data_IF_196213787628
#
_entry.id   IF_196213787628
#
_cell.length_a   1.000
_cell.length_b   1.000
_cell.length_c   1.000
_cell.angle_alpha   90.00
_cell.angle_beta   90.00
_cell.angle_gamma   90.00
#
_symmetry.space_group_name_H-M   'P 1'
#
loop_
_entity.id
_entity.type
_entity.pdbx_description
1 polymer ?
#
# COMPACT_ATOMS: atom_id res chain seq x y z
N UNK A 1 -17.91 7.40 35.01
CA UNK A 1 -18.94 7.39 34.07
C UNK A 1 -18.42 6.93 32.89
N UNK A 2 -18.38 5.94 31.84
CA UNK A 2 -18.63 5.65 31.19
C UNK A 2 -18.90 6.49 29.99
N UNK A 3 -18.84 6.92 29.10
CA UNK A 3 -19.14 8.20 27.98
C UNK A 3 -20.84 7.46 27.59
N UNK A 4 -21.37 7.97 27.25
CA UNK A 4 -22.61 7.38 26.43
C UNK A 4 -22.47 7.13 25.14
N UNK A 5 -22.68 5.81 25.23
CA UNK A 5 -22.57 5.20 23.42
C UNK A 5 -23.21 6.50 22.42
N UNK A 6 -22.71 6.52 21.51
CA UNK A 6 -22.89 7.34 20.75
C UNK A 6 -24.26 6.75 19.56
N UNK A 7 -24.90 7.86 19.70
CA UNK A 7 -26.66 7.49 19.61
C UNK A 7 -26.17 6.48 18.09
N UNK A 8 -25.42 6.72 17.13
CA UNK A 8 -25.15 5.95 15.63
C UNK A 8 -24.56 4.69 16.05
N UNK A 9 -24.85 3.82 17.01
CA UNK A 9 -24.53 2.29 17.64
C UNK A 9 -25.77 1.80 17.55
N UNK A 10 -27.00 2.90 18.09
CA UNK A 10 -28.28 2.27 18.49
C UNK A 10 -29.31 1.94 17.18
N UNK A 11 -28.93 2.67 15.78
CA UNK A 11 -29.72 2.25 15.02
C UNK A 11 -29.15 0.97 13.92
N UNK A 12 -27.83 0.72 13.96
CA UNK A 12 -27.54 -0.76 13.37
C UNK A 12 -27.54 -1.53 14.66
N UNK A 13 -27.32 -1.57 15.54
CA UNK A 13 -28.05 -2.93 16.35
C UNK A 13 -29.22 -3.11 16.57
N UNK A 14 -30.14 -2.09 16.31
CA UNK A 14 -31.81 -2.27 16.61
C UNK A 14 -32.20 -2.97 14.65
N UNK A 15 -31.77 -2.78 13.49
CA UNK A 15 -31.95 -3.43 12.30
C UNK A 15 -31.06 -4.49 12.54
N UNK A 16 -30.10 -4.49 13.25
CA UNK A 16 -29.44 -6.23 13.35
C UNK A 16 -29.94 -6.92 14.21
N UNK A 17 -30.63 -6.48 15.05
CA UNK A 17 -31.60 -7.30 16.40
C UNK A 17 -33.05 -7.82 15.66
N UNK A 18 -33.77 -6.71 14.60
CA UNK A 18 -35.35 -6.79 14.30
C UNK A 18 -35.09 -7.90 13.00
N UNK A 19 -33.68 -7.96 12.08
CA UNK A 19 -33.72 -8.70 11.45
C UNK A 19 -33.12 -10.35 11.59
N UNK A 20 -32.30 -10.60 12.18
CA UNK A 20 -31.98 -11.60 12.90
C UNK A 20 -33.11 -11.98 13.69
N UNK A 21 -33.70 -13.46 14.01
CA UNK A 21 -34.29 -13.85 14.64
C UNK A 21 -34.14 -14.03 16.28
N UNK A 22 -34.21 -13.92 16.99
CA UNK A 22 -34.12 -14.46 18.29
C UNK A 22 -33.99 -15.72 18.90
N UNK A 23 -34.39 -16.90 18.17
CA UNK A 23 -34.81 -17.66 17.99
C UNK A 23 -34.02 -18.95 17.20
N UNK A 24 -32.96 -18.72 18.56
CA UNK A 24 -31.63 -19.66 18.28
C UNK A 24 -30.08 -18.69 18.54
N UNK A 25 -29.78 -18.14 19.11
CA UNK A 25 -28.56 -17.03 19.58
C UNK A 25 -27.32 -17.52 19.17
N UNK A 26 -27.38 -17.99 18.11
CA UNK A 26 -25.94 -18.59 17.66
C UNK A 26 -24.45 -17.94 17.91
N UNK A 27 -23.58 -18.64 17.85
CA UNK A 27 -22.29 -18.13 18.09
C UNK A 27 -22.27 -17.36 16.68
N UNK A 28 -22.12 -17.41 15.75
CA UNK A 28 -21.92 -16.63 14.35
C UNK A 28 -23.14 -15.21 14.38
N UNK A 29 -24.66 -15.42 15.02
CA UNK A 29 -25.14 -13.97 14.86
C UNK A 29 -24.39 -13.22 16.39
N UNK A 30 -23.94 -13.81 17.47
CA UNK A 30 -23.34 -12.81 18.36
C UNK A 30 -22.05 -12.01 17.34
N UNK A 31 -21.29 -12.66 17.09
CA UNK A 31 -19.85 -12.26 16.34
C UNK A 31 -20.37 -11.42 14.90
N UNK A 32 -21.39 -11.90 14.41
CA UNK A 32 -21.96 -10.84 13.60
C UNK A 32 -22.47 -9.36 13.80
N UNK A 33 -23.50 -9.55 15.27
CA UNK A 33 -23.54 -8.10 16.18
C UNK A 33 -22.27 -7.36 16.26
N UNK A 34 -21.72 -8.08 16.87
CA UNK A 34 -20.30 -7.38 17.47
C UNK A 34 -19.78 -6.62 16.35
N UNK A 35 -19.78 -7.70 15.15
CA UNK A 35 -18.74 -7.01 14.05
C UNK A 35 -19.01 -5.89 13.88
N UNK A 36 -20.58 -5.70 13.04
CA UNK A 36 -21.14 -4.80 12.60
C UNK A 36 -20.89 -3.45 13.97
N UNK A 37 -21.09 -3.76 14.96
CA UNK A 37 -21.23 -2.78 16.13
C UNK A 37 -20.01 -2.34 16.03
N UNK A 38 -18.58 -2.85 16.08
CA UNK A 38 -16.93 -2.53 15.45
C UNK A 38 -17.46 -1.77 14.45
N UNK A 39 -17.52 -2.03 13.53
CA UNK A 39 -17.33 -1.66 11.63
C UNK A 39 -17.67 -0.37 11.39
N UNK A 40 -19.37 -0.12 11.84
CA UNK A 40 -19.53 0.77 11.73
C UNK A 40 -19.51 2.53 13.00
N UNK A 41 -18.77 2.00 14.31
CA UNK A 41 -18.59 2.53 15.03
C UNK A 41 -17.30 3.75 14.60
N UNK A 42 -17.07 4.05 14.35
CA UNK A 42 -16.57 5.27 13.42
C UNK A 42 -16.62 5.72 12.02
N UNK A 43 -17.76 5.56 11.65
CA UNK A 43 -18.70 6.06 10.81
C UNK A 43 -20.21 6.95 11.52
N UNK A 44 -20.08 8.48 11.46
CA UNK A 44 -21.39 8.93 12.13
C UNK A 44 -21.94 9.03 10.70
N UNK A 45 -23.35 9.19 11.28
CA UNK A 45 -24.71 9.42 10.54
C UNK A 45 -24.93 10.01 9.37
N UNK A 46 -23.97 11.33 8.97
CA UNK A 46 -23.93 11.88 8.72
C UNK A 46 -22.93 11.66 7.24
N UNK A 47 -22.23 10.79 6.97
CA UNK A 47 -21.55 10.57 6.58
C UNK A 47 -22.11 9.12 6.04
N UNK A 48 -22.80 8.42 5.88
CA UNK A 48 -23.67 7.01 5.92
C UNK A 48 -24.65 7.27 3.70
N UNK A 49 -24.53 8.37 3.64
CA UNK A 49 -25.15 8.64 2.34
C UNK A 49 -26.98 8.50 1.92
N UNK A 50 -27.16 8.44 3.05
CA UNK A 50 -28.52 8.32 3.55
C UNK A 50 -29.51 6.44 3.28
N UNK A 51 -28.08 5.59 3.30
CA UNK A 51 -28.65 4.56 2.88
C UNK A 51 -29.54 3.99 4.09
N UNK A 52 -30.15 2.55 4.00
CA UNK A 52 -31.34 2.29 5.03
C UNK A 52 -30.49 1.33 6.24
N UNK A 53 -30.85 0.94 7.38
CA UNK A 53 -30.12 0.28 8.31
C UNK A 53 -30.28 -1.40 8.08
N UNK A 54 -31.16 -1.33 6.79
CA UNK A 54 -31.54 -2.77 6.82
C UNK A 54 -30.24 -3.04 5.51
N UNK A 55 -29.84 -2.26 4.87
CA UNK A 55 -29.00 -2.48 3.40
C UNK A 55 -27.26 -2.06 4.58
N UNK A 56 -27.38 -1.73 5.54
CA UNK A 56 -26.45 -1.57 6.66
C UNK A 56 -25.83 -2.77 6.67
N UNK A 57 -27.04 -3.56 7.66
CA UNK A 57 -26.67 -5.13 7.81
C UNK A 57 -26.45 -6.31 6.81
N UNK A 58 -26.77 -5.60 5.51
CA UNK A 58 -26.61 -6.60 4.56
C UNK A 58 -25.86 -6.75 3.92
N UNK A 59 -25.10 -5.30 4.12
CA UNK A 59 -23.58 -4.72 3.99
C UNK A 59 -22.81 -5.36 4.99
N UNK A 60 -22.90 -5.42 6.38
CA UNK A 60 -22.38 -6.40 7.47
C UNK A 60 -22.05 -7.62 7.02
N UNK A 61 -23.56 -8.18 6.77
CA UNK A 61 -23.49 -9.66 6.70
C UNK A 61 -22.51 -9.94 5.66
N UNK A 62 -22.67 -9.47 4.38
CA UNK A 62 -21.21 -9.80 3.76
C UNK A 62 -19.97 -9.51 4.36
N UNK A 63 -19.63 -8.58 4.44
CA UNK A 63 -18.32 -8.36 4.81
C UNK A 63 -17.98 -9.40 5.87
N UNK A 64 -18.77 -9.63 6.97
CA UNK A 64 -18.52 -10.43 8.19
C UNK A 64 -18.51 -11.87 7.35
N UNK A 65 -19.13 -12.59 6.63
CA UNK A 65 -19.35 -13.34 6.01
C UNK A 65 -17.26 -13.77 4.97
N UNK A 66 -17.60 -12.74 3.82
CA UNK A 66 -15.87 -12.71 3.73
C UNK A 66 -14.63 -12.85 4.25
N UNK A 67 -14.49 -12.18 5.20
CA UNK A 67 -14.03 -12.05 6.75
C UNK A 67 -13.77 -12.99 6.89
N UNK A 68 -14.61 -13.77 7.64
CA UNK A 68 -14.51 -15.42 7.75
C UNK A 68 -14.01 -16.08 6.93
N UNK A 69 -14.43 -16.30 5.83
CA UNK A 69 -13.96 -17.00 4.42
C UNK A 69 -12.76 -17.40 4.03
N UNK A 70 -12.29 -15.60 4.00
CA UNK A 70 -10.64 -15.68 3.33
C UNK A 70 -9.64 -16.09 4.60
N UNK A 71 -8.63 -16.34 3.57
CA UNK A 71 -7.40 -16.53 4.38
C UNK A 71 -6.72 -15.33 5.13
N UNK A 72 -6.24 -15.08 6.01
CA UNK A 72 -5.77 -13.80 6.79
C UNK A 72 -4.64 -13.30 6.11
N UNK A 73 -3.56 -13.79 5.60
CA UNK A 73 -2.75 -13.66 4.43
C UNK A 73 -2.90 -12.68 3.03
N UNK A 74 -4.27 -13.20 2.46
CA UNK A 74 -4.61 -13.10 1.32
C UNK A 74 -5.19 -11.36 0.89
N UNK A 75 -5.43 -10.84 -0.30
CA UNK A 75 -5.98 -9.68 -0.40
C UNK A 75 -6.96 -9.85 -0.99
N UNK A 76 -8.30 -9.26 -0.45
CA UNK A 76 -9.59 -9.96 -1.89
C UNK A 76 -9.86 -8.22 -1.59
N UNK A 77 -10.37 -7.90 -3.16
CA UNK A 77 -11.03 -6.89 -3.43
C UNK A 77 -12.58 -7.43 -4.34
N UNK A 78 -13.60 -6.89 -4.28
CA UNK A 78 -14.71 -6.63 -4.59
C UNK A 78 -15.13 -5.45 -5.54
N UNK A 79 -15.13 -5.20 -6.47
CA UNK A 79 -16.03 -4.04 -7.12
C UNK A 79 -17.31 -4.48 -7.49
N UNK A 80 -18.43 -3.92 -7.59
CA UNK A 80 -19.51 -4.15 -7.92
C UNK A 80 -20.85 -3.16 -7.25
N UNK A 81 -21.31 -2.73 -8.62
CA UNK A 81 -23.06 -2.18 -8.58
C UNK A 81 -23.74 -3.42 -7.46
N UNK A 82 -24.46 -3.57 -6.29
CA UNK A 82 -25.40 -4.10 -5.86
C UNK A 82 -26.36 -4.05 -6.28
N UNK A 83 -27.36 -5.37 -6.54
CA UNK A 83 -29.00 -5.39 -7.50
C UNK A 83 -29.58 -6.63 -6.48
N UNK A 84 -30.70 -5.93 -6.56
CA UNK A 84 -32.01 -6.20 -5.53
C UNK A 84 -31.92 -8.05 -5.49
N UNK A 85 -31.88 -8.44 -6.97
CA UNK A 85 -32.35 -10.11 -6.91
C UNK A 85 -31.30 -10.67 -6.76
N UNK A 86 -29.85 -10.15 -6.99
CA UNK A 86 -28.84 -11.31 -6.40
C UNK A 86 -28.30 -11.08 -4.91
N UNK A 87 -28.16 -9.75 -4.40
CA UNK A 87 -27.56 -9.69 -3.22
C UNK A 87 -28.64 -8.99 -2.13
N UNK A 88 -30.31 -8.91 -2.58
CA UNK A 88 -30.97 -8.95 -1.53
C UNK A 88 -31.24 -6.74 -1.13
N UNK A 89 -30.10 -6.31 -2.08
CA UNK A 89 -30.09 -4.72 -1.65
C UNK A 89 -29.64 -4.41 -2.98
N UNK A 90 -29.84 -2.75 -3.28
CA UNK A 90 -29.41 -2.38 -4.73
C UNK A 90 -29.03 -0.69 -4.37
N UNK A 91 -28.04 -0.10 -4.57
CA UNK A 91 -27.05 0.84 -4.31
C UNK A 91 -27.79 1.80 -6.29
N UNK A 92 -27.70 2.92 -5.59
CA UNK A 92 -27.23 3.85 -7.31
C UNK A 92 -25.61 4.29 -7.02
N UNK A 93 -24.67 3.71 -6.54
CA UNK A 93 -23.51 3.82 -6.15
C UNK A 93 -22.69 2.57 -7.09
N UNK A 94 -21.14 2.53 -6.77
CA UNK A 94 -20.44 1.16 -6.94
C UNK A 94 -20.10 1.43 -5.80
N UNK A 95 -20.37 -0.07 -5.26
CA UNK A 95 -19.45 -0.48 -3.70
C UNK A 95 -17.94 -1.33 -3.93
N UNK A 96 -16.86 -0.13 -2.82
CA UNK A 96 -15.61 -1.37 -3.32
C UNK A 96 -15.33 -1.93 -1.69
N UNK A 97 -15.34 -3.21 -1.87
CA UNK A 97 -14.74 -3.87 -0.51
C UNK A 97 -13.21 -4.27 -0.25
N UNK A 98 -12.43 -3.86 0.48
CA UNK A 98 -10.95 -4.87 0.45
C UNK A 98 -10.78 -5.38 1.50
N UNK A 99 -10.49 -6.32 1.75
CA UNK A 99 -10.22 -7.13 2.36
C UNK A 99 -8.56 -7.38 2.70
N UNK A 100 -7.54 -6.85 4.07
CA UNK A 100 -6.04 -7.56 3.45
C UNK A 100 -5.62 -7.58 5.29
N UNK A 101 -4.52 -7.72 5.12
CA UNK A 101 -3.63 -7.69 6.21
C UNK A 101 -3.52 -6.31 6.70
N UNK A 102 -3.39 -6.21 7.81
CA UNK A 102 -3.08 -4.89 8.22
C UNK A 102 -1.54 -4.44 8.08
N UNK A 103 -1.38 -3.40 7.07
CA UNK A 103 -0.03 -3.17 6.87
C UNK A 103 -0.56 -1.72 6.37
N UNK A 104 1.00 -0.80 6.60
CA UNK A 104 1.21 0.62 6.21
C UNK A 104 0.57 1.10 4.86
N UNK A 105 -0.48 2.01 4.14
CA UNK A 105 -0.20 2.75 3.38
C UNK A 105 -1.28 2.02 2.40
N UNK A 106 -2.72 1.32 2.91
CA UNK A 106 -3.23 0.28 2.17
C UNK A 106 -4.12 1.09 1.82
N UNK A 107 -5.02 2.22 2.73
CA UNK A 107 -6.23 3.32 2.04
C UNK A 107 -5.42 4.54 1.54
N UNK A 108 -4.34 4.94 1.56
CA UNK A 108 -3.58 5.77 1.02
C UNK A 108 -3.95 5.03 -0.59
N UNK A 109 -2.76 4.08 -0.81
CA UNK A 109 -2.58 3.25 -1.87
C UNK A 109 -4.37 2.71 -2.49
N UNK A 110 -5.30 2.62 -1.63
CA UNK A 110 -6.98 2.93 -2.68
C UNK A 110 -7.18 4.01 -2.87
N UNK A 111 -7.24 4.88 -2.40
CA UNK A 111 -7.66 6.01 -2.79
C UNK A 111 -7.10 6.90 -3.65
N UNK A 112 -5.97 6.82 -3.78
CA UNK A 112 -4.60 6.68 -4.87
C UNK A 112 -5.16 5.89 -6.31
N UNK A 113 -5.57 5.11 -5.77
CA UNK A 113 -5.99 4.04 -7.58
C UNK A 113 -7.22 4.68 -7.70
N UNK A 114 -8.13 4.79 -7.06
CA UNK A 114 -9.87 5.49 -7.04
C UNK A 114 -9.80 6.49 -7.87
N UNK A 115 -8.77 7.53 -7.71
CA UNK A 115 -8.35 9.20 -8.03
C UNK A 115 -7.96 8.89 -9.37
N UNK A 116 -6.82 7.57 -9.73
CA UNK A 116 -6.22 7.58 -10.66
C UNK A 116 -7.36 7.40 -11.81
N UNK A 117 -8.05 6.46 -11.35
CA UNK A 117 -9.37 5.65 -12.26
C UNK A 117 -10.16 6.89 -12.61
N UNK A 118 -10.62 8.14 -12.06
CA UNK A 118 -11.11 9.29 -12.32
C UNK A 118 -12.37 9.06 -11.31
N UNK A 119 -12.34 8.27 -10.18
CA UNK A 119 -13.75 7.86 -9.21
C UNK A 119 -13.06 9.19 -8.27
N UNK A 120 -14.29 10.02 -7.93
CA UNK A 120 -14.22 10.42 -6.57
C UNK A 120 -15.07 9.63 -5.30
N UNK A 121 -13.87 9.22 -4.02
CA UNK A 121 -14.55 8.99 -3.02
C UNK A 121 -15.70 9.59 -2.25
N UNK A 122 -17.35 9.35 -2.27
CA UNK A 122 -18.21 9.57 -1.60
C UNK A 122 -18.13 9.00 -0.19
N UNK A 123 -17.89 7.88 0.16
CA UNK A 123 -17.90 7.40 1.45
C UNK A 123 -16.51 6.61 1.55
N UNK A 124 -16.48 6.10 2.86
CA UNK A 124 -14.72 5.63 3.46
C UNK A 124 -15.00 4.72 4.88
N UNK A 125 -15.17 3.69 5.23
CA UNK A 125 -15.24 2.93 6.39
C UNK A 125 -14.13 1.93 6.31
N UNK A 126 -13.24 2.08 7.06
CA UNK A 126 -12.04 1.58 7.28
C UNK A 126 -12.28 1.18 8.51
N UNK A 127 -11.74 -0.28 9.11
CA UNK A 127 -11.63 -1.09 10.24
C UNK A 127 -10.61 -2.37 10.45
N UNK A 128 -9.90 -2.05 11.35
CA UNK A 128 -8.44 -2.77 11.22
C UNK A 128 -8.91 -4.08 13.08
N UNK A 129 -9.31 -5.55 12.39
CA UNK A 129 -9.93 -6.41 12.91
C UNK A 129 -8.83 -7.16 13.93
N UNK A 130 -8.35 -6.91 15.39
CA UNK A 130 -7.97 -8.09 16.06
C UNK A 130 -9.07 -9.39 15.94
N UNK A 131 -8.64 -10.57 14.93
CA UNK A 131 -9.44 -11.73 15.47
C UNK A 131 -8.80 -12.91 15.85
N UNK A 132 -8.99 -13.92 16.74
CA UNK A 132 -9.07 -14.92 17.35
C UNK A 132 -9.94 -16.01 16.37
N UNK A 133 -9.26 -17.09 15.56
CA UNK A 133 -9.80 -18.49 14.50
C UNK A 133 -9.76 -19.67 15.26
N UNK A 134 -10.60 -20.13 15.58
CA UNK A 134 -10.63 -21.57 15.89
C UNK A 134 -10.15 -22.83 14.75
N UNK A 135 -9.81 -23.64 15.34
CA UNK A 135 -8.87 -25.14 14.68
C UNK A 135 -9.60 -24.81 13.07
N UNK A 136 -11.01 -24.90 12.79
CA UNK A 136 -10.99 -25.04 11.55
C UNK A 136 -11.55 -23.94 10.98
N UNK A 137 -10.45 -22.47 11.42
CA UNK A 137 -10.18 -21.24 10.51
C UNK A 137 -11.71 -20.45 10.83
N UNK A 138 -12.66 -20.87 11.43
CA UNK A 138 -13.83 -19.98 11.74
C UNK A 138 -13.61 -19.00 13.01
N UNK A 139 -14.18 -17.70 12.68
CA UNK A 139 -14.17 -16.54 14.16
C UNK A 139 -14.44 -16.65 15.04
N UNK A 140 -13.48 -16.69 15.52
CA UNK A 140 -13.83 -16.80 17.41
C UNK A 140 -14.65 -15.84 18.43
N UNK A 141 -13.32 -14.83 18.44
CA UNK A 141 -13.65 -13.27 18.59
C UNK A 141 -13.05 -12.21 17.73
N UNK A 142 -13.37 -11.01 17.90
CA UNK A 142 -12.82 -10.28 16.86
C UNK A 142 -13.07 -8.70 18.03
N UNK A 143 -12.14 -7.98 17.91
CA UNK A 143 -12.24 -6.32 18.57
C UNK A 143 -11.13 -5.71 17.30
N UNK A 144 -11.56 -4.36 17.75
CA UNK A 144 -10.83 -3.56 17.38
C UNK A 144 -9.34 -2.89 18.26
N UNK A 145 -8.45 -2.90 17.92
CA UNK A 145 -7.26 -2.49 18.18
C UNK A 145 -7.34 -0.89 18.78
N UNK A 146 -7.80 -0.33 20.43
CA UNK A 146 -7.72 0.93 20.89
C UNK A 146 -6.48 1.44 21.05
N UNK A 147 -5.44 0.05 21.23
CA UNK A 147 -4.07 0.48 21.81
C UNK A 147 -2.68 0.31 20.78
N UNK A 148 -2.31 -0.05 19.68
CA UNK A 148 -1.91 -0.07 18.48
C UNK A 148 -1.04 -1.55 18.52
N UNK A 149 -1.52 -2.42 19.30
CA UNK A 149 -0.69 -4.06 19.37
C UNK A 149 -0.66 -4.34 18.08
N UNK A 150 0.39 -4.47 17.40
CA UNK A 150 1.38 -4.72 16.39
C UNK A 150 1.18 -6.42 15.67
N UNK A 151 -0.09 -6.59 16.36
CA UNK A 151 -0.02 -8.61 15.95
C UNK A 151 -1.26 -8.64 15.16
N UNK A 152 -1.28 -8.75 13.97
CA UNK A 152 -2.39 -9.77 12.83
C UNK A 152 -3.00 -8.83 12.89
N UNK A 153 -3.43 -7.97 12.82
CA UNK A 153 -5.06 -6.73 12.43
C UNK A 153 -5.38 -7.43 10.83
N UNK A 154 -6.69 -7.42 10.47
CA UNK A 154 -7.18 -7.89 9.25
C UNK A 154 -8.13 -6.83 8.87
N UNK A 155 -7.55 -5.89 8.11
CA UNK A 155 -8.35 -4.73 7.37
C UNK A 155 -9.26 -5.12 6.53
N UNK A 156 -10.74 -4.22 6.90
CA UNK A 156 -11.73 -4.32 6.19
C UNK A 156 -12.24 -3.07 5.84
N UNK A 157 -11.95 -2.49 4.84
CA UNK A 157 -12.47 -1.21 4.09
C UNK A 157 -13.69 -1.31 3.19
N UNK A 158 -14.86 -0.20 3.63
CA UNK A 158 -15.87 -0.14 2.62
C UNK A 158 -15.80 1.36 1.94
N UNK A 159 -16.11 1.12 0.81
CA UNK A 159 -15.87 2.88 -0.04
C UNK A 159 -16.89 2.64 -0.90
N UNK A 160 -17.65 3.68 -1.64
CA UNK A 160 -18.67 4.01 -2.30
C UNK A 160 -17.73 5.31 -3.15
N UNK A 161 -18.48 4.95 -4.56
CA UNK A 161 -17.86 6.07 -5.52
C UNK A 161 -19.45 5.98 -6.83
N UNK A 162 -19.42 7.00 -6.97
CA UNK A 162 -20.12 7.12 -8.04
C UNK A 162 -20.68 6.16 -9.14
N UNK A 163 -21.57 5.85 -9.60
CA UNK A 163 -22.24 4.76 -10.07
C UNK A 163 -21.09 4.62 -11.11
N UNK A 164 -20.81 3.40 -11.90
CA UNK A 164 -20.07 2.93 -12.75
C UNK A 164 -20.48 2.07 -14.01
N UNK A 165 -19.85 2.45 -14.64
CA UNK A 165 -20.36 0.68 -15.92
C UNK A 165 -19.93 -0.58 -15.77
N UNK A 166 -20.47 -1.41 -15.78
CA UNK A 166 -20.40 -2.74 -15.12
C UNK A 166 -18.90 -2.89 -15.87
N UNK A 167 -18.74 -2.78 -17.07
CA UNK A 167 -17.35 -3.16 -17.81
C UNK A 167 -16.27 -2.04 -17.42
N UNK A 168 -16.24 -1.72 -16.64
CA UNK A 168 -15.19 -0.98 -15.65
C UNK A 168 -14.76 -1.62 -14.00
N UNK A 169 -15.96 -1.99 -13.84
CA UNK A 169 -15.43 -2.56 -12.68
C UNK A 169 -14.21 -3.90 -12.37
N UNK A 170 -14.01 -4.68 -13.24
CA UNK A 170 -12.83 -5.65 -13.90
C UNK A 170 -11.98 -4.94 -13.39
N UNK A 171 -11.62 -3.83 -14.42
CA UNK A 171 -10.43 -2.88 -14.79
C UNK A 171 -10.24 -2.53 -13.48
N UNK A 172 -10.84 -1.58 -12.71
CA UNK A 172 -10.89 -0.78 -11.20
C UNK A 172 -10.44 -2.06 -10.15
N UNK A 173 -11.07 -2.95 -10.46
CA UNK A 173 -10.67 -3.97 -9.12
C UNK A 173 -8.93 -4.74 -9.14
N UNK A 174 -8.73 -4.62 -10.64
CA UNK A 174 -7.75 -4.93 -11.15
C UNK A 174 -6.59 -4.17 -10.54
N UNK A 175 -6.92 -3.03 -11.25
CA UNK A 175 -5.91 -1.76 -10.48
C UNK A 175 -5.67 -2.15 -9.20
N UNK A 176 -6.59 -1.66 -8.38
CA UNK A 176 -6.51 -1.71 -6.54
C UNK A 176 -6.07 -2.33 -6.76
N UNK A 177 -6.02 -4.00 -6.74
CA UNK A 177 -5.11 -5.45 -6.96
C UNK A 177 -3.84 -4.81 -6.93
N UNK A 178 -3.22 -4.66 -8.01
CA UNK A 178 -2.04 -4.56 -8.33
C UNK A 178 -1.34 -2.66 -7.05
N UNK A 179 -1.90 -2.20 -7.13
CA UNK A 179 -1.59 -1.48 -5.85
C UNK A 179 -1.66 -2.06 -4.88
N UNK A 180 -2.25 -2.31 -4.07
CA UNK A 180 -2.26 -3.38 -3.26
C UNK A 180 -0.98 -4.47 -3.13
N UNK A 181 -0.87 -5.14 -4.05
CA UNK A 181 0.82 -5.71 -4.34
C UNK A 181 1.62 -5.13 -3.76
N UNK A 182 1.45 -3.91 -4.87
CA UNK A 182 2.74 -3.14 -4.63
C UNK A 182 3.26 -2.71 -3.33
N UNK A 183 2.05 -2.05 -2.63
CA UNK A 183 2.41 -1.87 -0.99
C UNK A 183 2.69 -3.74 -0.24
N UNK A 184 2.04 -4.79 -0.71
CA UNK A 184 2.38 -5.06 0.23
C UNK A 184 4.20 -5.79 0.00
N UNK A 185 4.34 -5.95 -1.24
CA UNK A 185 5.70 -5.86 -1.42
C UNK A 185 6.87 -5.34 -0.76
N UNK A 186 6.23 -3.89 -0.82
CA UNK A 186 7.65 -2.96 -0.48
C UNK A 186 7.39 -3.08 1.42
N UNK A 187 6.10 -3.23 1.79
CA UNK A 187 6.47 -3.66 3.50
C UNK A 187 6.98 -4.80 3.46
N UNK A 188 6.72 -5.77 3.01
CA UNK A 188 7.44 -6.97 3.44
C UNK A 188 8.88 -7.16 3.18
N UNK A 189 9.64 -6.42 2.19
CA UNK A 189 11.11 -6.48 1.95
C UNK A 189 11.32 -5.01 2.40
N UNK A 190 10.46 -4.37 3.22
CA UNK A 190 11.27 -3.13 3.74
C UNK A 190 12.75 -3.43 5.22
N UNK A 191 12.40 -4.66 5.97
CA UNK A 191 13.17 -5.12 6.92
C UNK A 191 14.49 -5.28 5.61
N UNK A 192 14.51 -6.15 4.47
CA UNK A 192 15.80 -6.58 3.57
C UNK A 192 16.32 -5.11 2.55
N UNK A 193 15.58 -4.45 2.33
CA UNK A 193 16.00 -3.29 1.98
C UNK A 193 16.66 -2.50 2.82
N UNK A 194 16.53 -2.44 4.38
CA UNK A 194 17.03 -1.51 5.23
C UNK A 194 18.53 -1.83 5.49
N UNK A 195 18.46 -3.42 5.38
CA UNK A 195 19.95 -4.00 6.07
C UNK A 195 20.48 -4.01 4.35
N UNK A 196 19.97 -3.94 3.57
CA UNK A 196 21.51 -4.06 2.52
C UNK A 196 21.66 -2.52 2.45
N UNK A 197 21.20 -1.20 2.78
CA UNK A 197 21.43 0.14 2.90
C UNK A 197 22.85 -0.06 4.11
N UNK A 198 22.00 -1.18 5.10
CA UNK A 198 23.43 -0.88 6.43
C UNK A 198 24.54 -1.28 6.10
N UNK A 199 24.43 -2.69 5.32
CA UNK A 199 25.60 -3.59 5.03
C UNK A 199 26.40 -2.70 3.60
N UNK A 200 25.69 -1.48 2.80
CA UNK A 200 26.49 -0.57 1.99
C UNK A 200 27.51 0.62 3.08
N UNK A 201 26.30 0.62 3.94
CA UNK A 201 27.40 1.85 5.10
C UNK A 201 28.92 1.53 5.49
N UNK A 202 28.67 0.14 5.93
CA UNK A 202 29.76 -0.81 6.61
C UNK A 202 30.64 -1.25 5.68
N UNK A 203 30.49 -1.48 4.80
CA UNK A 203 31.60 -1.58 3.23
C UNK A 203 32.15 0.04 3.56
N UNK A 204 31.85 1.20 3.19
CA UNK A 204 31.49 2.61 2.59
C UNK A 204 32.88 2.85 4.13
N UNK A 205 32.80 2.72 5.17
CA UNK A 205 33.25 2.63 6.49
C UNK A 205 34.61 2.06 6.36
N UNK A 206 35.07 0.39 6.30
CA UNK A 206 35.89 0.21 6.15
C UNK A 206 37.16 0.64 5.15
N UNK A 207 36.51 1.72 4.29
CA UNK A 207 37.41 2.33 3.03
C UNK A 207 37.96 3.49 3.45
N UNK A 208 39.12 3.78 3.51
CA UNK A 208 39.76 5.19 3.66
C UNK A 208 38.51 6.28 3.46
N UNK A 209 38.42 7.09 4.61
CA UNK A 209 37.34 7.89 4.35
C UNK A 209 37.52 9.38 4.41
N UNK A 210 37.62 9.93 3.39
CA UNK A 210 37.41 11.69 3.39
C UNK A 210 36.27 12.10 3.68
N UNK A 211 36.52 13.47 3.67
CA UNK A 211 35.34 14.35 4.58
C UNK A 211 34.04 14.07 3.76
N UNK A 212 33.99 14.19 2.91
CA UNK A 212 32.63 13.92 1.58
C UNK A 212 32.09 12.38 1.61
N UNK A 213 33.08 11.53 2.06
CA UNK A 213 32.46 9.97 2.20
C UNK A 213 31.98 10.29 3.94
N UNK A 214 32.22 10.61 4.78
CA UNK A 214 31.49 10.78 6.31
C UNK A 214 30.68 11.13 6.04
N UNK A 215 30.41 12.58 5.51
CA UNK A 215 28.97 12.73 5.44
C UNK A 215 28.04 11.97 5.02
N UNK A 216 28.38 11.72 3.49
CA UNK A 216 27.41 10.62 2.64
C UNK A 216 27.24 9.34 3.53
N UNK A 217 27.92 8.67 4.64
CA UNK A 217 27.91 7.95 5.94
C UNK A 217 26.84 8.48 6.74
N UNK A 218 27.21 9.54 7.27
CA UNK A 218 25.90 10.69 8.29
C UNK A 218 24.67 10.55 7.30
N UNK A 219 24.64 10.96 6.30
CA UNK A 219 23.13 10.80 5.57
C UNK A 219 22.77 9.53 5.34
N UNK A 220 23.25 8.62 4.99
CA UNK A 220 22.70 7.35 5.18
C UNK A 220 22.39 6.75 5.75
N UNK A 221 22.82 6.58 7.10
CA UNK A 221 22.26 6.47 8.35
C UNK A 221 21.28 7.14 8.95
N UNK A 222 21.09 8.63 8.50
CA UNK A 222 19.84 9.23 9.07
C UNK A 222 18.84 8.64 7.66
N UNK A 223 18.96 8.43 6.51
CA UNK A 223 17.92 7.38 6.35
C UNK A 223 17.52 6.19 6.30
N UNK A 224 18.52 5.50 6.58
CA UNK A 224 18.21 4.30 7.88
C UNK A 224 17.46 4.37 8.67
N UNK A 225 17.62 5.51 9.63
CA UNK A 225 16.76 5.69 10.56
C UNK A 225 15.20 6.69 10.81
N UNK A 226 14.44 5.34 10.01
CA UNK A 226 13.15 5.61 9.77
C UNK A 226 13.12 6.95 9.05
N UNK A 227 14.05 7.80 8.24
CA UNK A 227 13.86 9.30 8.22
C UNK A 227 13.28 8.87 6.70
N UNK A 228 13.15 7.70 5.82
CA UNK A 228 12.90 7.50 4.47
C UNK A 228 12.00 6.41 4.56
N UNK A 229 11.01 6.16 3.46
CA UNK A 229 10.61 4.91 3.27
C UNK A 229 10.69 4.25 1.71
N UNK A 230 11.46 3.24 1.83
CA UNK A 230 12.06 2.26 0.98
C UNK A 230 10.47 1.21 0.28
N UNK A 231 10.73 2.00 -0.82
CA UNK A 231 9.80 1.21 -2.14
C UNK A 231 9.96 -0.14 -2.13
N UNK A 232 11.63 0.22 -3.29
CA UNK A 232 11.92 -0.73 -3.56
C UNK A 232 13.86 -1.05 -3.96
N UNK A 233 14.40 -1.67 -4.25
CA UNK A 233 15.99 -1.85 -4.13
C UNK A 233 16.15 -2.49 -5.26
N UNK A 234 17.13 -2.10 -6.09
CA UNK A 234 18.36 -2.87 -6.97
C UNK A 234 19.76 -2.43 -6.74
N UNK A 235 20.77 -3.76 -6.67
CA UNK A 235 22.53 -3.58 -6.84
C UNK A 235 22.70 -3.54 -8.17
N UNK A 236 23.45 -2.76 -8.22
CA UNK A 236 24.28 -2.69 -9.48
C UNK A 236 25.81 -3.00 -9.52
N UNK A 237 26.28 -3.71 -10.50
CA UNK A 237 27.76 -3.47 -10.64
C UNK A 237 28.46 -2.86 -11.75
N UNK A 238 29.25 -1.94 -11.71
CA UNK A 238 29.85 -1.15 -12.84
C UNK A 238 31.51 -2.16 -13.16
N UNK A 239 31.06 -2.23 -14.82
CA UNK A 239 32.62 -3.24 -14.73
C UNK A 239 32.50 -3.15 -16.41
N UNK A 240 33.61 -3.25 -17.04
CA UNK A 240 33.72 -3.17 -18.57
C UNK A 240 33.14 -1.99 -19.74
N UNK A 241 33.04 -0.86 -18.49
CA UNK A 241 32.17 0.58 -19.33
C UNK A 241 30.44 -0.03 -19.48
N UNK A 242 29.82 -1.22 -18.79
CA UNK A 242 28.53 -1.42 -18.98
C UNK A 242 28.02 -1.39 -17.23
N UNK A 243 26.76 -1.25 -17.08
CA UNK A 243 26.47 -1.49 -15.62
C UNK A 243 25.38 -2.64 -16.17
N UNK A 244 25.74 -3.72 -14.75
CA UNK A 244 24.77 -4.84 -14.59
C UNK A 244 23.76 -5.02 -13.34
N UNK A 245 22.68 -5.12 -13.75
CA UNK A 245 22.15 -5.91 -12.63
C UNK A 245 22.52 -6.83 -12.01
N UNK A 246 22.56 -6.71 -10.70
CA UNK A 246 23.06 -8.17 -9.69
C UNK A 246 21.90 -9.12 -9.94
N UNK A 247 21.85 -10.52 -9.93
CA UNK A 247 20.85 -11.24 -10.53
C UNK A 247 20.03 -11.37 -8.79
N UNK A 248 19.25 -11.58 -9.15
CA UNK A 248 18.05 -11.62 -7.36
C UNK A 248 18.34 -10.71 -6.42
N UNK A 249 18.94 -9.04 -6.90
CA UNK A 249 18.77 -8.10 -6.26
C UNK A 249 17.98 -7.39 -5.94
N UNK A 250 16.74 -7.47 -7.00
CA UNK A 250 15.14 -6.73 -6.98
C UNK A 250 14.71 -7.05 -5.78
N UNK A 251 14.17 -5.89 -4.76
CA UNK A 251 13.16 -6.08 -3.53
C UNK A 251 12.09 -5.18 -3.46
N UNK A 252 11.17 -4.94 -2.97
CA UNK A 252 9.77 -4.36 -3.21
C UNK A 252 9.17 -4.31 -4.51
N UNK A 253 8.54 -3.26 -4.90
CA UNK A 253 8.00 -2.79 -6.14
C UNK A 253 9.01 -3.19 -7.59
N UNK A 254 10.31 -3.27 -7.12
CA UNK A 254 11.39 -3.55 -8.38
C UNK A 254 11.58 -4.92 -8.35
N UNK A 255 10.65 -5.74 -7.68
CA UNK A 255 10.27 -7.07 -8.26
C UNK A 255 9.90 -7.48 -9.87
N UNK A 256 8.73 -6.79 -10.37
CA UNK A 256 8.27 -7.19 -11.22
C UNK A 256 8.66 -6.07 -12.83
N UNK A 257 9.43 -5.06 -12.13
CA UNK A 257 9.76 -4.10 -13.33
C UNK A 257 11.15 -4.35 -14.15
N UNK A 258 10.83 -5.53 -14.85
CA UNK A 258 12.12 -6.17 -15.43
C UNK A 258 12.57 -5.62 -16.85
N UNK A 259 11.43 -5.24 -17.81
CA UNK A 259 11.88 -5.19 -19.26
C UNK A 259 11.93 -3.41 -19.59
N UNK A 260 11.45 -2.52 -18.53
CA UNK A 260 11.52 -0.71 -19.33
C UNK A 260 12.48 -0.30 -19.35
N UNK A 261 13.42 -0.80 -17.93
CA UNK A 261 14.79 0.49 -17.94
C UNK A 261 15.95 -0.19 -18.80
N UNK A 262 16.27 -0.86 -19.44
CA UNK A 262 17.29 -1.13 -20.33
C UNK A 262 17.55 -0.34 -21.71
N UNK A 263 16.28 0.07 -22.07
CA UNK A 263 16.70 0.75 -23.17
C UNK A 263 17.09 2.46 -23.29
N UNK A 264 16.74 2.84 -21.68
CA UNK A 264 16.60 4.33 -21.42
C UNK A 264 18.30 4.12 -20.53
N UNK A 265 18.72 3.89 -20.23
CA UNK A 265 19.76 3.90 -19.78
C UNK A 265 21.09 3.80 -19.94
N UNK A 266 21.00 2.53 -21.82
CA UNK A 266 21.91 2.40 -22.52
C UNK A 266 22.42 3.53 -23.09
N UNK A 267 21.28 4.52 -23.53
CA UNK A 267 21.25 5.35 -24.59
C UNK A 267 22.22 6.95 -23.78
N UNK A 268 21.46 7.22 -22.91
CA UNK A 268 22.14 8.23 -22.20
C UNK A 268 23.58 8.50 -21.52
N UNK A 269 23.90 6.96 -21.16
CA UNK A 269 25.42 7.38 -20.66
C UNK A 269 26.57 6.87 -22.23
N UNK A 270 26.31 6.95 -23.01
CA UNK A 270 27.28 7.44 -24.03
C UNK A 270 27.61 8.42 -24.46
N UNK A 271 26.68 9.81 -24.34
CA UNK A 271 26.65 10.68 -24.90
C UNK A 271 27.05 11.92 -23.92
N UNK A 272 27.24 11.26 -22.57
CA UNK A 272 27.77 12.62 -21.88
C UNK A 272 29.01 12.26 -20.79
N UNK A 273 30.09 12.89 -21.02
CA UNK A 273 31.43 13.06 -20.61
C UNK A 273 31.19 13.90 -18.91
N UNK A 274 29.97 14.14 -18.73
CA UNK A 274 29.92 15.42 -17.44
C UNK A 274 29.20 14.20 -16.61
N UNK A 275 28.17 13.42 -16.80
CA UNK A 275 27.24 13.00 -16.15
C UNK A 275 27.91 12.08 -14.57
N UNK A 276 28.58 12.83 -13.93
CA UNK A 276 29.25 11.73 -12.83
C UNK A 276 29.10 12.65 -11.45
N UNK A 277 27.79 13.66 -11.70
CA UNK A 277 27.48 14.33 -10.48
C UNK A 277 25.43 14.90 -10.76
N UNK A 278 25.14 13.57 -11.32
CA UNK A 278 23.67 14.80 -11.45
C UNK A 278 22.55 13.66 -11.23
N UNK A 279 22.02 13.52 -9.71
CA UNK A 279 20.71 13.50 -9.00
C UNK A 279 19.80 12.83 -10.35
N UNK A 280 19.24 11.72 -10.52
CA UNK A 280 18.87 11.60 -11.79
C UNK A 280 17.35 11.33 -11.06
N UNK A 281 16.48 12.73 -11.44
CA UNK A 281 14.79 12.66 -11.17
C UNK A 281 14.36 11.99 -12.78
N UNK A 282 13.91 10.85 -12.76
CA UNK A 282 13.26 10.25 -13.89
C UNK A 282 11.69 10.39 -13.70
N UNK A 283 11.29 11.41 -14.47
CA UNK A 283 9.69 11.32 -14.50
C UNK A 283 9.38 10.24 -15.19
N UNK A 284 8.78 9.16 -14.81
CA UNK A 284 8.36 8.66 -15.28
C UNK A 284 6.77 8.61 -15.38
N UNK A 285 6.17 8.09 -16.05
CA UNK A 285 4.39 8.32 -16.13
C UNK A 285 4.01 8.17 -14.58
N UNK A 286 2.84 9.27 -14.10
CA UNK A 286 3.03 9.01 -12.37
C UNK A 286 3.55 8.67 -11.28
N UNK A 287 4.74 8.28 -11.28
CA UNK A 287 5.17 8.41 -9.92
C UNK A 287 6.95 9.00 -10.07
N UNK A 288 7.06 9.68 -9.43
CA UNK A 288 8.39 10.14 -8.44
C UNK A 288 9.00 9.02 -7.55
N UNK A 289 10.13 8.70 -8.44
CA UNK A 289 10.89 7.62 -7.54
C UNK A 289 12.35 8.41 -7.17
N UNK A 290 12.86 8.31 -6.26
CA UNK A 290 14.16 8.44 -5.67
C UNK A 290 15.24 6.75 -6.09
N UNK A 291 16.19 7.00 -6.50
CA UNK A 291 17.27 6.01 -6.96
C UNK A 291 18.71 6.58 -6.33
N UNK A 292 18.48 5.95 -5.12
CA UNK A 292 20.22 6.05 -5.10
C UNK A 292 20.69 4.76 -5.36
N UNK A 293 22.09 5.34 -6.03
CA UNK A 293 23.17 4.33 -6.77
C UNK A 293 24.68 4.30 -6.04
N UNK A 294 24.70 3.73 -5.41
CA UNK A 294 26.03 3.77 -4.42
C UNK A 294 26.84 2.87 -5.20
N UNK A 295 27.74 3.24 -5.81
CA UNK A 295 28.84 2.74 -7.23
C UNK A 295 29.90 2.62 -6.07
N UNK A 296 30.74 1.21 -6.79
CA UNK A 296 31.91 1.02 -6.02
C UNK A 296 32.76 2.02 -6.96
N UNK A 297 33.68 2.62 -6.52
CA UNK A 297 34.58 3.41 -7.44
C UNK A 297 35.95 3.51 -6.83
N UNK A 298 36.83 2.89 -7.74
CA UNK A 298 38.62 2.85 -7.85
C UNK A 298 38.94 3.72 -8.08
N UNK A 299 39.71 5.18 -8.33
CA UNK A 299 40.34 5.97 -9.17
C UNK A 299 41.39 5.74 -9.48
N UNK A 300 42.34 5.41 -10.15
CA UNK A 300 43.70 5.48 -10.49
C UNK A 300 44.19 7.14 -10.88
N UNK A 301 44.71 7.78 -10.45
CA UNK A 301 45.14 9.36 -9.95
C UNK A 301 45.03 10.21 -12.06
N UNK A 302 44.95 11.29 -11.59
CA UNK A 302 45.46 12.20 -12.33
C UNK A 302 44.38 13.34 -12.50
N UNK A 303 44.74 15.02 -11.89
CA UNK A 303 45.41 15.66 -12.23
C UNK A 303 44.03 17.03 -12.06
N UNK A 304 44.74 18.29 -11.80
CA UNK A 304 43.77 19.72 -11.38
C UNK A 304 43.47 20.30 -12.75
N UNK A 305 41.92 20.50 -13.35
CA UNK A 305 41.73 21.23 -14.50
C UNK A 305 40.86 22.27 -13.74
N UNK A 306 41.42 23.29 -14.53
CA UNK A 306 40.39 24.86 -13.85
C UNK A 306 39.55 25.21 -15.03
N UNK A 307 38.01 25.80 -14.44
CA UNK A 307 37.16 26.17 -15.06
C UNK A 307 36.68 27.41 -15.63
N UNK A 308 37.23 27.26 -16.71
CA UNK A 308 36.94 28.50 -17.55
C UNK A 308 35.92 28.58 -18.73
N UNK A 309 34.90 29.18 -19.29
CA UNK A 309 33.96 29.86 -20.12
C UNK A 309 33.24 28.56 -21.15
N UNK A 310 32.37 29.05 -21.64
CA UNK A 310 30.41 28.46 -22.34
C UNK A 310 31.20 28.12 -23.60
N UNK A 311 30.54 27.16 -24.18
CA UNK A 311 29.93 26.98 -25.38
C UNK A 311 28.58 26.06 -26.02
N UNK A 312 27.88 26.80 -26.31
CA UNK A 312 26.90 26.06 -26.75
C UNK A 312 27.10 25.29 -28.28
N UNK A 313 27.10 23.79 -28.24
CA UNK A 313 26.44 23.73 -30.11
C UNK A 313 25.38 22.36 -29.42
N UNK A 314 24.44 22.89 -30.44
CA UNK A 314 23.42 21.96 -30.79
C UNK A 314 23.91 20.54 -31.69
N UNK A 315 23.16 19.42 -31.73
CA UNK A 315 23.32 17.85 -31.91
C UNK A 315 23.83 17.60 -33.92
N UNK A 316 24.77 16.80 -33.93
CA UNK A 316 24.55 16.07 -34.82
C UNK A 316 24.82 14.76 -34.58
#
# INVERSE_FOLDING_TARGET
>A
MAPPAPVAQLRHSAAIAAHLPSAADSRDQKLLRQFAALFWSKSPESEQLGRSAEDDLLLSMDCYRRLNDRKPTEIEVSVDNPDLRRDGWSSDRTVIRVFAPDMPFVIDSLLMALTKAGQSTLFLNNVVFHITRDRDGGIRSLEIDRQGRPESGELVALVEVDRMDDAMLETLRDQILDALADVRAAVNDFPAMRWRLLAGIERLEKQESTAPVREAIDFLRWLADNHFTFLGYREFTYGDDTIQQVPGSAMGILHHTCWIWFTICHTFIRDDPYATRTFCWLRCASKLFFIAALGRMRLPGTGWFDSSSPGLCTPR
#
